data_IF_900286486583
#
_entry.id   IF_900286486583
#
_cell.length_a   1.000
_cell.length_b   1.000
_cell.length_c   1.000
_cell.angle_alpha   90.00
_cell.angle_beta   90.00
_cell.angle_gamma   90.00
#
_symmetry.space_group_name_H-M   'P 1'
#
loop_
_entity.id
_entity.type
_entity.pdbx_description
1 polymer ?
#
# COMPACT_ATOMS: atom_id res chain seq x y z
N UNK A 1 -8.08 8.06 11.59
CA UNK A 1 -7.59 9.05 11.75
C UNK A 1 -8.15 10.85 11.00
N UNK A 2 -8.07 11.36 11.46
CA UNK A 2 -8.74 12.62 10.71
C UNK A 2 -8.33 12.88 9.37
N UNK A 3 -9.04 13.25 8.57
CA UNK A 3 -8.71 13.85 7.22
C UNK A 3 -7.52 15.12 7.59
N UNK A 4 -8.10 16.16 8.05
CA UNK A 4 -7.26 17.63 8.87
C UNK A 4 -5.75 16.79 9.57
N UNK A 5 -5.48 15.56 10.10
CA UNK A 5 -4.01 15.45 10.24
C UNK A 5 -3.10 15.10 9.25
N UNK A 6 -3.65 14.37 7.76
CA UNK A 6 -2.75 14.57 6.70
C UNK A 6 -2.59 15.94 5.79
N UNK A 7 -3.64 16.79 5.69
CA UNK A 7 -3.58 17.91 5.40
C UNK A 7 -2.52 18.73 5.72
N UNK A 8 -2.35 18.83 7.14
CA UNK A 8 -1.72 19.38 8.14
C UNK A 8 0.04 19.29 7.64
N UNK A 9 -0.04 17.42 7.89
CA UNK A 9 1.84 17.33 7.37
C UNK A 9 2.10 17.03 5.69
N UNK A 10 1.10 17.21 4.79
CA UNK A 10 1.34 16.85 3.63
C UNK A 10 2.73 17.46 2.84
N UNK A 11 3.02 18.55 3.12
CA UNK A 11 4.20 19.24 2.65
C UNK A 11 5.15 19.05 2.89
N UNK A 12 5.34 18.05 4.14
CA UNK A 12 6.64 17.37 4.52
C UNK A 12 6.40 16.21 5.04
N UNK A 13 5.53 15.33 4.54
CA UNK A 13 5.17 14.30 4.51
C UNK A 13 6.39 13.06 4.30
N UNK A 14 6.93 13.46 3.29
CA UNK A 14 7.91 12.43 2.55
C UNK A 14 9.43 13.12 3.00
N UNK A 15 9.57 13.75 3.65
CA UNK A 15 10.46 14.22 4.54
C UNK A 15 11.07 13.71 5.97
N UNK A 16 9.66 13.15 6.00
CA UNK A 16 9.69 12.62 8.03
C UNK A 16 10.61 11.36 8.10
N UNK A 17 11.02 10.33 6.54
CA UNK A 17 11.99 9.33 7.01
C UNK A 17 13.03 9.66 5.62
N UNK A 18 14.28 9.59 6.41
CA UNK A 18 15.36 9.43 5.42
C UNK A 18 15.03 8.98 3.85
N UNK A 19 15.88 9.58 2.78
CA UNK A 19 15.17 10.10 1.46
C UNK A 19 15.74 8.62 1.44
N UNK A 20 17.02 8.16 1.04
CA UNK A 20 17.45 6.37 0.96
C UNK A 20 16.69 5.37 1.29
N UNK A 21 16.25 5.31 2.26
CA UNK A 21 15.07 4.74 3.22
C UNK A 21 13.95 4.21 2.23
N UNK A 22 13.69 5.88 1.71
CA UNK A 22 12.21 6.20 1.25
C UNK A 22 12.35 5.19 -0.03
N UNK A 23 13.63 5.23 -0.41
CA UNK A 23 13.95 4.87 -2.16
C UNK A 23 13.94 4.14 -2.24
N UNK A 24 14.70 3.14 -1.29
CA UNK A 24 14.58 1.91 -1.29
C UNK A 24 13.43 0.89 -1.23
N UNK A 25 12.66 1.39 -0.26
CA UNK A 25 10.93 0.78 -0.61
C UNK A 25 10.21 0.99 -1.58
N UNK A 26 10.60 2.30 -1.89
CA UNK A 26 9.62 2.81 -3.65
C UNK A 26 10.12 1.72 -4.27
N UNK A 27 11.64 1.09 -4.70
CA UNK A 27 12.19 0.97 -5.89
C UNK A 27 11.77 -0.85 -4.98
N UNK A 28 11.80 -0.85 -4.30
CA UNK A 28 11.20 -2.99 -3.53
C UNK A 28 9.25 -2.85 -4.27
N UNK A 29 8.80 -1.97 -4.05
CA UNK A 29 7.60 -2.17 -3.65
C UNK A 29 7.14 -1.41 -5.90
N UNK A 30 7.79 -1.31 -6.36
CA UNK A 30 7.70 -0.76 -7.77
C UNK A 30 7.86 -1.83 -8.65
N UNK A 31 9.25 -2.35 -8.30
CA UNK A 31 9.57 -3.81 -8.39
C UNK A 31 9.20 -4.95 -8.59
N UNK A 32 8.29 -5.11 -7.28
CA UNK A 32 7.09 -6.22 -6.83
C UNK A 32 6.05 -6.20 -7.95
N UNK A 33 5.35 -5.05 -7.78
CA UNK A 33 4.13 -4.29 -8.86
C UNK A 33 4.46 -4.66 -10.50
N UNK A 34 5.80 -4.40 -10.38
CA UNK A 34 5.91 -4.89 -12.17
C UNK A 34 6.45 -6.27 -12.61
N UNK A 35 6.71 -6.77 -11.30
CA UNK A 35 6.93 -8.56 -11.35
C UNK A 35 5.64 -9.01 -11.01
N UNK A 36 4.48 -9.00 -10.95
CA UNK A 36 3.54 -9.67 -10.43
C UNK A 36 2.15 -9.29 -11.01
N UNK A 37 2.43 -7.52 -11.12
CA UNK A 37 0.40 -7.11 -11.84
C UNK A 37 0.82 -6.79 -13.24
N UNK A 38 -0.21 -7.11 -14.11
CA UNK A 38 -0.13 -6.95 -15.17
C UNK A 38 -0.26 -5.00 -15.38
N UNK A 39 0.54 -4.69 -16.73
CA UNK A 39 0.15 -3.06 -16.41
C UNK A 39 -0.67 -2.75 -17.03
N UNK A 40 -1.10 -1.96 -17.61
CA UNK A 40 -2.94 -1.25 -17.78
C UNK A 40 -3.44 -0.37 -16.83
N UNK A 41 -4.59 0.47 -16.85
CA UNK A 41 -5.27 0.78 -15.40
C UNK A 41 -5.09 0.48 -14.34
N UNK A 42 -4.62 1.28 -13.51
CA UNK A 42 -4.00 1.14 -12.25
C UNK A 42 -4.89 2.48 -11.32
N UNK A 43 -4.76 1.58 -9.91
CA UNK A 43 -5.85 2.63 -8.82
C UNK A 43 -5.06 2.44 -7.76
N UNK A 44 -4.48 3.64 -7.06
CA UNK A 44 -3.33 3.54 -5.33
C UNK A 44 -4.54 4.10 -4.91
N UNK A 45 -5.15 2.98 -3.68
CA UNK A 45 -6.22 3.83 -2.78
C UNK A 45 -5.50 4.41 -1.48
N UNK A 46 -5.70 5.45 -1.03
CA UNK A 46 -5.01 6.01 0.08
C UNK A 46 -3.81 6.46 -0.56
N UNK A 47 -3.63 6.70 -1.77
CA UNK A 47 -2.33 7.79 -2.40
C UNK A 47 -1.32 8.20 -1.90
N UNK A 48 -1.92 8.73 -1.11
CA UNK A 48 -0.82 10.04 -0.21
C UNK A 48 -0.34 11.05 -1.31
N UNK A 49 1.05 11.43 -1.08
CA UNK A 49 1.71 12.34 -2.09
C UNK A 49 1.99 11.78 -3.35
N UNK A 50 1.69 10.44 -3.66
CA UNK A 50 1.84 9.70 -4.97
C UNK A 50 3.06 9.07 -5.21
N UNK A 51 4.10 8.91 -4.63
CA UNK A 51 5.12 8.40 -4.70
C UNK A 51 5.33 7.32 -5.44
N UNK A 52 4.57 6.57 -4.94
CA UNK A 52 4.30 4.87 -5.66
C UNK A 52 3.65 5.21 -6.87
N UNK A 53 2.84 5.86 -7.34
CA UNK A 53 1.91 6.29 -8.07
C UNK A 53 2.71 6.53 -9.40
N UNK A 54 3.02 7.64 -9.06
CA UNK A 54 4.11 8.05 -10.01
C UNK A 54 5.03 7.35 -10.44
N UNK A 55 5.75 6.59 -9.85
CA UNK A 55 7.35 5.69 -10.48
C UNK A 55 6.49 4.51 -11.23
N UNK A 56 4.91 4.19 -10.91
CA UNK A 56 4.18 3.33 -11.50
C UNK A 56 4.01 3.53 -13.01
N UNK A 57 3.68 4.85 -13.25
CA UNK A 57 3.04 5.75 -13.88
C UNK A 57 4.32 5.77 -15.18
N UNK A 58 5.71 5.82 -14.70
CA UNK A 58 6.54 6.33 -15.07
C UNK A 58 6.98 4.49 -16.02
N UNK A 59 6.90 3.38 -15.28
CA UNK A 59 6.72 2.07 -15.65
C UNK A 59 5.59 1.47 -17.00
N UNK A 60 4.72 2.68 -17.17
CA UNK A 60 3.41 2.48 -17.91
C UNK A 60 2.66 2.02 -17.27
N UNK A 61 2.00 2.07 -16.19
CA UNK A 61 0.80 1.68 -15.60
C UNK A 61 -0.19 3.59 -16.07
N UNK A 62 -1.16 3.17 -16.21
CA UNK A 62 -2.59 4.37 -16.52
C UNK A 62 -3.04 4.97 -15.01
N UNK A 63 -2.68 5.76 -14.40
CA UNK A 63 -2.66 5.67 -13.17
C UNK A 63 -3.80 6.82 -12.41
N UNK A 64 -4.85 6.08 -11.54
CA UNK A 64 -5.41 7.26 -10.65
C UNK A 64 -5.07 6.75 -9.40
N UNK A 65 -5.10 8.12 -8.39
CA UNK A 65 -4.56 7.97 -6.75
C UNK A 65 -6.14 8.17 -6.29
N UNK A 66 -6.69 7.73 -5.21
CA UNK A 66 -7.55 8.09 -4.30
C UNK A 66 -7.17 8.48 -2.99
N UNK A 67 -7.20 9.94 -2.53
CA UNK A 67 -7.00 9.97 -0.99
C UNK A 67 -8.18 11.00 -0.70
N UNK A 68 -8.71 10.45 0.51
CA UNK A 68 -9.47 11.82 1.17
C UNK A 68 -8.57 12.78 1.52
N UNK A 69 -7.65 13.27 2.11
CA UNK A 69 -7.13 14.67 2.00
C UNK A 69 -6.68 15.65 0.57
N UNK A 70 -6.79 16.70 0.50
CA UNK A 70 -6.79 17.72 -0.15
C UNK A 70 -5.13 18.19 0.43
N UNK A 71 -5.07 17.92 1.04
CA UNK A 71 -3.05 18.27 1.02
C UNK A 71 -2.36 17.18 0.87
N UNK A 72 -2.69 15.83 0.91
CA UNK A 72 -1.72 15.07 -0.34
C UNK A 72 -2.23 15.06 -1.38
N UNK A 73 -3.38 14.84 -2.17
CA UNK A 73 -3.67 15.24 -3.68
C UNK A 73 -2.78 16.63 -4.07
N UNK A 74 -2.88 18.03 -3.54
CA UNK A 74 -1.98 18.57 -3.96
C UNK A 74 -0.66 18.80 -4.44
N UNK A 75 0.31 17.85 -3.02
CA UNK A 75 1.54 17.75 -3.14
C UNK A 75 1.56 16.29 -4.50
N UNK A 76 0.79 15.75 -4.32
CA UNK A 76 0.77 14.57 -5.57
C UNK A 76 0.72 15.06 -7.07
N UNK A 77 -0.11 16.52 -7.13
CA UNK A 77 -0.33 16.91 -8.41
C UNK A 77 1.12 17.81 -8.88
N UNK A 78 1.72 18.70 -7.53
CA UNK A 78 2.72 18.95 -8.03
C UNK A 78 4.03 18.26 -8.11
N UNK A 79 3.48 16.52 -8.20
CA UNK A 79 4.74 15.76 -7.71
C UNK A 79 5.15 15.17 -9.44
N UNK A 80 3.68 14.95 -10.16
CA UNK A 80 3.54 14.58 -11.37
C UNK A 80 1.85 14.78 -12.30
N UNK A 81 2.62 15.17 -13.39
CA UNK A 81 0.92 15.32 -14.50
C UNK A 81 0.60 14.09 -14.86
N UNK A 82 0.99 12.69 -14.44
CA UNK A 82 0.94 11.55 -15.11
C UNK A 82 0.27 10.67 -14.38
N UNK A 83 -0.49 11.20 -13.19
CA UNK A 83 -1.22 10.40 -12.11
C UNK A 83 -2.63 11.98 -11.46
N UNK A 84 -3.69 11.10 -12.22
CA UNK A 84 -5.01 11.69 -11.75
C UNK A 84 -5.35 11.57 -10.47
N UNK A 85 -4.96 12.59 -9.28
CA UNK A 85 -5.59 12.55 -8.48
C UNK A 85 -7.38 12.57 -8.26
N UNK A 86 -8.01 12.15 -6.96
CA UNK A 86 -9.09 12.33 -6.42
C UNK A 86 -9.64 12.10 -5.46
N UNK A 87 -10.26 12.31 -4.81
CA UNK A 87 -10.86 12.99 -3.45
C UNK A 87 -11.40 11.99 -3.10
N UNK A 88 -11.47 10.82 -2.31
CA UNK A 88 -12.36 10.33 -2.06
C UNK A 88 -12.08 9.28 -1.05
N UNK A 89 -12.91 7.97 -0.74
CA UNK A 89 -12.61 7.42 0.37
C UNK A 89 -12.38 5.88 0.20
N UNK A 90 -11.39 4.84 0.53
CA UNK A 90 -11.37 3.41 -0.07
C UNK A 90 -12.75 2.45 0.38
N UNK A 91 -13.57 3.15 1.30
CA UNK A 91 -15.07 2.43 1.91
C UNK A 91 -15.81 3.01 0.57
N UNK A 92 -15.88 3.67 -0.33
CA UNK A 92 -16.92 3.92 -1.21
C UNK A 92 -16.20 5.05 -2.39
N UNK A 93 -15.90 3.86 -2.88
CA UNK A 93 -15.03 4.02 -4.74
C UNK A 93 -15.49 4.90 -5.73
N UNK A 94 -15.98 5.99 -5.94
CA UNK A 94 -16.53 6.30 -7.00
C UNK A 94 -16.38 6.35 -8.44
N UNK A 95 -16.12 4.77 -8.72
CA UNK A 95 -15.50 4.29 -9.95
C UNK A 95 -16.49 2.90 -10.13
N UNK A 96 -16.92 2.84 -11.39
CA UNK A 96 -17.94 1.91 -12.18
C UNK A 96 -16.82 0.48 -11.25
N UNK A 97 -17.98 -0.87 -11.27
CA UNK A 97 -17.47 -1.82 -11.68
C UNK A 97 -16.31 -2.48 -12.34
N UNK A 98 -15.01 -3.39 -11.98
CA UNK A 98 -14.56 -3.80 -13.19
C UNK A 98 -13.67 -2.84 -13.93
N UNK A 99 -13.30 -1.57 -13.74
CA UNK A 99 -12.70 -0.30 -13.92
C UNK A 99 -11.02 -0.42 -14.23
N UNK A 100 -10.05 -1.49 -13.33
CA UNK A 100 -8.82 -1.03 -12.89
C UNK A 100 -8.53 -2.66 -13.63
N UNK A 101 -7.23 -2.81 -13.84
CA UNK A 101 -6.64 -4.03 -13.73
C UNK A 101 -5.60 -4.21 -13.13
N UNK A 102 -5.37 -3.20 -12.17
CA UNK A 102 -4.68 -3.07 -10.52
C UNK A 102 -5.14 -2.45 -10.00
N UNK A 103 -5.63 -2.94 -8.79
CA UNK A 103 -6.01 -2.23 -7.68
C UNK A 103 -5.37 -2.10 -6.23
N UNK A 104 -4.44 -1.33 -5.54
CA UNK A 104 -3.53 -1.55 -4.26
C UNK A 104 -3.91 -0.16 -3.74
N UNK A 105 -3.30 -0.77 -2.59
CA UNK A 105 -2.94 0.20 -1.18
C UNK A 105 -1.87 -0.27 -0.74
N UNK A 106 -0.78 0.59 0.23
CA UNK A 106 0.52 0.82 0.60
C UNK A 106 0.32 1.68 1.85
N UNK A 107 0.15 0.80 3.07
CA UNK A 107 0.51 1.53 4.31
C UNK A 107 -0.62 2.10 4.71
N UNK A 108 -1.92 1.91 4.52
CA UNK A 108 -3.27 2.51 4.54
C UNK A 108 -4.21 1.78 5.54
N UNK A 109 -4.55 0.48 5.42
CA UNK A 109 -5.13 -0.26 6.02
C UNK A 109 -5.01 -0.22 7.87
N UNK A 110 -4.08 -0.21 8.10
CA UNK A 110 -3.76 0.25 9.69
C UNK A 110 -4.49 1.69 9.77
N UNK A 111 -4.51 2.45 9.32
CA UNK A 111 -5.35 4.07 9.28
C UNK A 111 -6.88 3.84 9.63
N UNK A 112 -7.16 2.74 9.12
CA UNK A 112 -8.56 2.11 9.25
C UNK A 112 -9.34 1.61 10.35
N UNK A 113 -9.48 2.64 11.29
CA UNK A 113 -9.72 1.85 12.87
C UNK A 113 -10.80 0.32 13.21
N UNK A 114 -11.66 1.05 12.38
CA UNK A 114 -13.25 -0.13 12.13
C UNK A 114 -12.57 -1.28 11.59
N UNK A 115 -13.04 -2.27 11.80
CA UNK A 115 -13.34 -3.65 11.11
C UNK A 115 -14.04 -3.41 9.82
N UNK A 116 -15.19 -2.98 10.18
CA UNK A 116 -16.52 -3.08 8.75
C UNK A 116 -15.49 -2.21 7.85
N UNK A 117 -14.93 -1.32 8.37
CA UNK A 117 -14.49 -0.34 7.24
C UNK A 117 -13.41 -1.03 6.28
N UNK A 118 -12.58 -1.52 7.40
CA UNK A 118 -11.47 -2.43 6.38
C UNK A 118 -11.91 -3.65 5.90
N UNK A 119 -13.07 -4.40 5.92
CA UNK A 119 -13.63 -5.27 5.18
C UNK A 119 -14.49 -4.25 3.60
N UNK A 120 -15.19 -3.05 3.97
CA UNK A 120 -15.67 -2.44 3.36
C UNK A 120 -14.73 -2.08 1.97
N UNK A 121 -13.78 -1.52 2.58
CA UNK A 121 -12.56 -0.75 1.40
C UNK A 121 -12.02 -2.21 0.95
N UNK A 122 -11.39 -3.11 1.38
CA UNK A 122 -11.16 -4.53 0.51
C UNK A 122 -12.61 -4.66 -0.49
N UNK A 123 -13.77 -4.95 -0.33
CA UNK A 123 -14.84 -5.37 -0.65
C UNK A 123 -14.35 -4.16 -2.36
N UNK A 124 -14.57 -2.87 -1.96
CA UNK A 124 -14.72 -1.83 -3.25
C UNK A 124 -13.13 -2.32 -3.92
N UNK A 125 -12.15 -2.12 -3.56
CA UNK A 125 -10.65 -2.93 -3.75
C UNK A 125 -11.04 -3.57 -4.94
N UNK A 126 -12.07 -4.84 -4.43
CA UNK A 126 -12.32 -5.99 -5.33
C UNK A 126 -13.18 -5.58 -6.56
N UNK A 127 -14.60 -4.95 -6.22
CA UNK A 127 -15.66 -4.27 -7.02
C UNK A 127 -14.85 -3.60 -8.07
N UNK A 128 -14.03 -2.56 -7.96
CA UNK A 128 -13.45 -1.93 -8.78
C UNK A 128 -12.53 -2.81 -9.93
N UNK A 129 -12.03 -3.61 -9.42
CA UNK A 129 -10.78 -4.68 -10.15
C UNK A 129 -11.63 -5.23 -11.29
N UNK A 130 -10.91 -5.15 -12.10
CA UNK A 130 -11.47 -6.26 -13.27
C UNK A 130 -11.69 -7.66 -12.97
N UNK A 131 -12.39 -8.60 -13.32
CA UNK A 131 -11.99 -9.96 -13.81
C UNK A 131 -10.57 -10.12 -14.21
N UNK A 132 -9.92 -11.11 -13.56
CA UNK A 132 -8.22 -11.37 -13.96
C UNK A 132 -7.63 -10.71 -13.11
N UNK A 133 -7.96 -9.28 -12.80
CA UNK A 133 -7.05 -7.69 -12.72
C UNK A 133 -6.57 -8.79 -11.32
N UNK A 134 -5.61 -7.52 -10.32
CA UNK A 134 -4.66 -7.60 -9.21
C UNK A 134 -4.97 -7.23 -8.20
N UNK A 135 -5.61 -7.49 -7.06
CA UNK A 135 -5.56 -6.78 -5.87
C UNK A 135 -4.16 -7.23 -4.87
N UNK A 136 -3.84 -5.44 -4.57
CA UNK A 136 -2.65 -5.39 -3.74
C UNK A 136 -2.71 -5.06 -2.60
N UNK A 137 -2.46 -5.68 -1.41
CA UNK A 137 -2.18 -5.33 0.39
C UNK A 137 -0.98 -4.92 0.22
N UNK A 138 -0.61 -4.16 0.71
CA UNK A 138 0.92 -3.87 1.38
C UNK A 138 0.77 -2.94 2.60
N UNK A 139 1.13 -3.75 3.70
CA UNK A 139 0.59 -3.34 5.19
C UNK A 139 1.29 -3.47 6.06
N UNK A 140 1.52 -3.14 7.38
CA UNK A 140 2.33 -3.36 8.28
C UNK A 140 2.24 -4.37 9.30
N UNK A 141 3.07 -5.04 9.14
CA UNK A 141 2.64 -6.78 9.88
C UNK A 141 2.51 -6.24 11.52
N UNK A 142 1.88 -6.85 12.51
CA UNK A 142 1.47 -7.00 14.12
C UNK A 142 2.50 -7.74 14.37
N UNK A 143 3.24 -8.85 13.91
CA UNK A 143 4.23 -9.70 14.54
C UNK A 143 5.59 -9.15 14.33
N UNK A 144 5.81 -8.31 13.74
CA UNK A 144 7.17 -7.03 13.71
C UNK A 144 7.00 -6.31 15.18
N UNK A 145 7.55 -6.69 16.00
CA UNK A 145 7.78 -5.51 17.10
C UNK A 145 8.22 -4.16 16.49
N UNK A 146 9.08 -3.95 16.16
CA UNK A 146 9.25 -2.62 15.58
C UNK A 146 8.17 -1.67 15.61
N UNK A 147 7.15 -2.00 14.88
CA UNK A 147 5.69 -1.09 14.78
C UNK A 147 5.02 -0.85 16.00
N UNK A 148 5.06 -1.45 17.06
CA UNK A 148 4.77 -1.09 18.80
C UNK A 148 5.05 -0.26 19.22
N UNK A 149 6.66 0.07 18.69
CA UNK A 149 7.81 0.93 19.37
C UNK A 149 7.82 2.56 18.34
N UNK A 150 7.02 2.37 17.05
CA UNK A 150 7.96 3.77 16.30
C UNK A 150 6.19 4.33 16.11
N UNK A 151 4.99 3.43 16.05
CA UNK A 151 3.67 4.38 15.85
C UNK A 151 3.40 5.47 16.99
N UNK A 152 3.81 4.86 17.82
CA UNK A 152 3.73 6.03 19.15
C UNK A 152 4.66 7.34 18.79
N UNK A 153 5.54 7.56 17.16
CA UNK A 153 6.53 8.37 17.44
C UNK A 153 6.78 8.75 15.90
N UNK A 154 5.88 8.33 15.44
CA UNK A 154 5.95 9.65 14.00
C UNK A 154 4.93 10.09 13.81
N UNK A 155 5.15 11.32 13.32
CA UNK A 155 3.49 12.37 13.36
C UNK A 155 2.54 12.00 12.23
N UNK A 156 2.78 10.78 11.15
CA UNK A 156 1.58 10.42 10.74
C UNK A 156 0.57 9.37 11.43
N UNK A 157 1.06 8.74 12.62
CA UNK A 157 0.22 8.13 13.76
C UNK A 157 -0.34 8.92 14.66
N UNK A 158 -1.50 8.63 15.13
CA UNK A 158 -2.20 9.47 16.18
C UNK A 158 -2.61 8.51 17.71
N UNK A 159 -2.12 7.31 17.46
CA UNK A 159 -1.75 6.42 18.34
C UNK A 159 -3.88 5.57 18.45
N UNK A 160 -4.35 5.66 17.17
CA UNK A 160 -5.65 4.95 17.34
C UNK A 160 -5.28 4.08 16.14
N UNK A 161 -4.26 3.67 15.74
CA UNK A 161 -4.22 3.05 14.34
C UNK A 161 -4.20 1.36 14.90
N UNK A 162 -4.70 0.40 14.25
CA UNK A 162 -4.52 -0.88 14.24
C UNK A 162 -4.43 -1.47 13.35
N UNK A 163 -3.00 -2.27 13.62
CA UNK A 163 -2.05 -3.43 13.15
C UNK A 163 -3.09 -4.33 12.38
N UNK A 164 -3.44 -4.31 11.64
CA UNK A 164 -3.95 -5.62 10.52
C UNK A 164 -3.86 -7.15 10.27
N UNK A 165 -3.99 -7.90 10.72
CA UNK A 165 -3.21 -9.16 10.47
C UNK A 165 -3.37 -10.20 9.17
N UNK A 166 -2.58 -10.64 8.76
CA UNK A 166 -2.72 -11.08 7.47
C UNK A 166 -3.76 -11.86 7.22
N UNK A 167 -4.69 -12.49 8.44
CA UNK A 167 -5.72 -13.59 7.95
C UNK A 167 -6.77 -12.90 7.96
N UNK A 168 -7.01 -11.52 8.57
CA UNK A 168 -8.11 -10.32 8.73
C UNK A 168 -7.75 -10.27 6.99
N UNK A 169 -7.06 -9.44 5.90
CA UNK A 169 -6.90 -9.51 4.83
C UNK A 169 -7.40 -10.03 3.89
N UNK A 170 -6.89 -11.50 4.14
CA UNK A 170 -6.88 -12.36 3.57
C UNK A 170 -8.73 -13.00 3.35
N UNK A 171 -9.28 -12.87 4.75
CA UNK A 171 -10.74 -13.16 4.33
C UNK A 171 -11.45 -11.96 4.32
N UNK A 172 -11.03 -10.87 4.48
CA UNK A 172 -11.78 -9.59 3.35
C UNK A 172 -11.31 -9.96 1.99
N UNK A 173 -10.76 -10.13 1.15
CA UNK A 173 -10.22 -10.10 0.10
C UNK A 173 -10.87 -11.65 -0.40
N UNK A 174 -10.96 -12.72 -0.03
CA UNK A 174 -12.01 -13.99 -0.23
C UNK A 174 -13.35 -13.65 -0.37
N UNK A 175 -14.11 -12.91 1.16
CA UNK A 175 -15.30 -12.78 0.95
C UNK A 175 -15.99 -11.87 -0.07
N UNK A 176 -14.94 -10.83 -0.63
CA UNK A 176 -15.32 -9.99 -1.17
C UNK A 176 -14.84 -10.55 -3.07
N UNK A 177 -14.80 -12.15 -3.20
CA UNK A 177 -15.01 -12.74 -4.22
C UNK A 177 -12.99 -12.68 -4.48
N UNK A 178 -12.38 -12.76 -4.02
CA UNK A 178 -11.24 -12.32 -4.92
C UNK A 178 -9.96 -13.66 -4.53
N UNK A 179 -9.64 -14.23 -5.29
CA UNK A 179 -8.59 -15.96 -4.90
C UNK A 179 -7.02 -14.79 -4.92
N UNK A 180 -6.55 -15.55 -3.38
CA UNK A 180 -4.85 -15.22 -2.76
C UNK A 180 -3.98 -15.94 -4.48
N UNK A 181 -3.24 -15.33 -4.42
CA UNK A 181 -2.46 -15.43 -5.85
C UNK A 181 -0.94 -15.55 -5.22
N UNK A 182 -0.47 -14.34 -3.82
CA UNK A 182 0.88 -15.16 -3.27
C UNK A 182 0.60 -13.87 -1.85
N UNK A 183 1.11 -14.89 -0.86
CA UNK A 183 1.03 -14.14 0.59
C UNK A 183 2.26 -14.37 0.78
N UNK A 184 2.95 -13.10 1.63
CA UNK A 184 4.61 -12.88 1.80
C UNK A 184 4.59 -11.84 2.81
N UNK A 185 5.99 -11.41 3.49
CA UNK A 185 6.35 -10.28 4.63
C UNK A 185 7.70 -9.81 3.78
N UNK A 186 7.76 -8.72 3.95
CA UNK A 186 8.27 -7.90 3.20
C UNK A 186 9.24 -6.70 4.32
N UNK A 187 10.50 -6.51 4.09
CA UNK A 187 11.09 -4.69 4.92
C UNK A 187 11.55 -5.53 5.91
N UNK A 188 12.93 -4.97 5.88
CA UNK A 188 13.64 -5.47 7.26
C UNK A 188 14.61 -3.90 7.67
N UNK A 189 14.49 -3.51 6.64
CA UNK A 189 15.39 -2.24 7.05
C UNK A 189 14.93 -0.94 7.71
N UNK A 190 15.86 -0.56 8.48
CA UNK A 190 14.97 0.02 9.60
C UNK A 190 15.00 1.61 9.26
N UNK A 191 14.01 2.74 9.04
CA UNK A 191 14.17 3.91 8.45
C UNK A 191 15.48 4.63 9.33
N UNK A 192 16.07 4.23 10.49
CA UNK A 192 17.17 4.77 11.05
C UNK A 192 18.87 4.50 9.90
N UNK A 193 18.58 3.69 9.37
CA UNK A 193 19.68 3.04 8.78
C UNK A 193 20.60 3.79 7.96
N UNK A 194 21.92 4.10 8.25
CA UNK A 194 22.59 5.11 7.52
C UNK A 194 22.88 4.93 6.37
N UNK A 195 23.12 5.79 5.21
CA UNK A 195 23.19 5.56 4.00
C UNK A 195 24.36 4.83 3.61
N UNK A 196 25.47 4.75 4.41
CA UNK A 196 26.18 3.97 4.07
C UNK A 196 26.48 2.45 4.47
N UNK A 197 25.41 2.01 5.19
CA UNK A 197 25.00 0.72 5.49
C UNK A 197 23.89 -0.06 4.68
N UNK A 198 22.89 1.03 3.98
CA UNK A 198 21.89 0.74 3.58
C UNK A 198 22.29 -0.82 2.06
N UNK A 199 23.53 -0.60 1.66
CA UNK A 199 23.44 -1.83 0.83
C UNK A 199 23.23 -3.40 1.67
N UNK A 200 24.16 -3.40 2.92
CA UNK A 200 24.50 -4.16 4.11
C UNK A 200 22.97 -4.74 4.39
N UNK A 201 22.35 -3.63 5.01
CA UNK A 201 21.09 -3.90 5.77
C UNK A 201 20.37 -4.36 4.14
N UNK A 202 19.99 -3.97 3.05
CA UNK A 202 19.42 -4.60 2.55
C UNK A 202 19.67 -6.01 1.52
N UNK A 203 21.04 -5.99 1.16
CA UNK A 203 21.41 -7.72 1.65
C UNK A 203 21.40 -8.95 2.70
N UNK A 204 21.27 -8.02 4.21
CA UNK A 204 20.79 -8.86 5.03
C UNK A 204 18.81 -8.96 5.28
N UNK A 205 18.19 -8.08 4.76
CA UNK A 205 16.83 -7.86 4.38
C UNK A 205 16.08 -8.89 3.32
N UNK A 206 17.19 -9.00 2.30
CA UNK A 206 16.79 -10.10 1.32
C UNK A 206 16.98 -11.63 1.61
N UNK A 207 18.10 -11.82 2.33
CA UNK A 207 18.28 -13.38 3.31
C UNK A 207 17.56 -13.51 4.19
N UNK A 208 16.69 -12.30 4.86
CA UNK A 208 15.90 -12.60 6.16
C UNK A 208 14.15 -12.58 5.32
N UNK A 209 13.87 -12.49 4.55
CA UNK A 209 12.69 -12.92 3.64
C UNK A 209 12.43 -14.01 3.02
N UNK A 210 13.81 -14.38 2.62
CA UNK A 210 13.89 -15.83 1.85
C UNK A 210 13.92 -16.99 3.32
N UNK A 211 14.10 -16.31 4.69
CA UNK A 211 14.64 -17.22 5.33
C UNK A 211 13.01 -17.70 6.30
N UNK A 212 12.02 -18.46 5.99
CA UNK A 212 11.05 -18.97 6.50
C UNK A 212 10.39 -18.24 7.95
N UNK A 213 11.27 -18.53 9.14
CA UNK A 213 10.92 -18.24 10.29
C UNK A 213 11.01 -16.74 10.86
N UNK A 214 12.65 -16.16 10.21
CA UNK A 214 12.29 -14.68 10.09
C UNK A 214 11.92 -13.79 8.98
N UNK A 215 11.11 -14.37 8.12
CA UNK A 215 10.68 -13.97 7.27
C UNK A 215 8.87 -13.64 7.79
N UNK A 216 8.68 -14.65 9.02
CA UNK A 216 7.46 -14.23 10.08
C UNK A 216 7.54 -12.86 10.63
N UNK A 217 8.67 -11.93 10.88
CA UNK A 217 8.48 -10.92 11.42
C UNK A 217 9.00 -9.79 10.84
N UNK A 218 9.37 -10.10 9.34
CA UNK A 218 9.06 -8.78 8.61
C UNK A 218 8.60 -7.67 8.31
N UNK A 219 8.58 -6.35 8.22
CA UNK A 219 7.77 -5.15 8.35
C UNK A 219 6.48 -5.07 8.20
N UNK A 220 6.28 -5.52 6.91
CA UNK A 220 4.99 -5.93 5.99
C UNK A 220 4.43 -7.14 5.91
N UNK A 221 3.21 -6.86 6.19
CA UNK A 221 1.96 -8.16 5.17
C UNK A 221 2.12 -7.87 3.89
N UNK A 222 2.54 -8.75 2.76
CA UNK A 222 2.10 -8.52 0.92
C UNK A 222 0.96 -9.50 0.86
N UNK A 223 0.02 -9.05 0.35
CA UNK A 223 -1.29 -10.11 0.25
C UNK A 223 -1.48 -9.63 -1.13
N UNK A 224 -1.27 -10.23 -2.23
CA UNK A 224 -1.85 -10.51 -4.13
C UNK A 224 -3.07 -11.23 -3.96
N UNK A 225 -3.90 -10.34 -4.53
CA UNK A 225 -5.10 -12.00 -4.92
C UNK A 225 -5.53 -11.26 -5.94
N UNK A 226 -6.21 -12.21 -7.34
CA UNK A 226 -6.81 -12.30 -8.34
C UNK A 226 -8.32 -11.72 -8.20
N UNK A 227 -9.15 -11.03 -8.90
CA UNK A 227 -10.69 -11.16 -8.94
C UNK A 227 -10.15 -12.41 -9.95
N UNK A 228 -11.84 -12.73 -8.97
CA UNK A 228 -12.10 -14.20 -10.25
C UNK A 228 -12.65 -14.06 -11.23
N UNK A 229 -12.16 -14.47 -12.82
CA UNK A 229 -12.77 -14.39 -13.77
C UNK A 229 -14.15 -14.92 -13.82
N UNK A 230 -15.36 -13.87 -14.49
CA UNK A 230 -16.12 -14.40 -14.29
C UNK A 230 -16.23 -15.41 -15.59
N UNK A 231 -17.44 -16.53 -14.53
CA UNK A 231 -17.44 -18.01 -15.29
C UNK A 231 -18.16 -17.21 -16.90
N UNK A 232 -17.02 -18.23 -17.79
CA UNK A 232 -18.27 -17.64 -19.12
C UNK A 232 -18.88 -18.76 -18.50
N UNK A 233 -20.49 -18.77 -18.56
CA UNK A 233 -21.33 -18.84 -19.42
C UNK A 233 -21.56 -19.25 -20.91
#
# INVERSE_FOLDING_TARGET
>A
MSESNFDRIAEDYDDSLPAHVVEHYLAKRTRFVVEHCPRGSALDVGCGTGALAARLADEGYDMVGVDPSDGMLRVLEQRTGKVRGVRGSGTSLEFPDDSFDLVYCVAVMHHIAAADDVRRTLSEMVRVTRPGGRVLVWDHNPRNPYWRLLMARVPQDTGEERLIGVDELLRGLIDAGAEPVLVTRSGMVPDFTPRSLLGAAGAAERAAERTPLVRGICAHNVVLASKGSAARN
#
